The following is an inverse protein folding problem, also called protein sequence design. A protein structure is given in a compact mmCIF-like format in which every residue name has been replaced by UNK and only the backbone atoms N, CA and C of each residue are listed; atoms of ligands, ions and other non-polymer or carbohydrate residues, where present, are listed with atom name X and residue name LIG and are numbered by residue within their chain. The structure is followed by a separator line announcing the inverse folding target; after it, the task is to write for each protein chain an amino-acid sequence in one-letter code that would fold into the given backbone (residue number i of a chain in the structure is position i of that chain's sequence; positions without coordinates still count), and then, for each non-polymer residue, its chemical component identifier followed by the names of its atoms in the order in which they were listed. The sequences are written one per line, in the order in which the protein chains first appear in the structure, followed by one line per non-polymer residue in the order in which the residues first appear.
data_IF_773279633545
#
_entry.id   IF_773279633545
#
_cell.length_a   1.000
_cell.length_b   1.000
_cell.length_c   1.000
_cell.angle_alpha   90.00
_cell.angle_beta   90.00
_cell.angle_gamma   90.00
#
_symmetry.space_group_name_H-M   'P 1'
#
loop_
_entity.id
_entity.type
_entity.pdbx_description
1 polymer ?
#
# COMPACT_ATOMS: atom_id res chain seq x y z
N UNK A 1 -22.08 -24.19 0.18
CA UNK A 1 -21.03 -24.48 -0.10
C UNK A 1 -20.37 -23.13 0.37
N UNK A 2 -18.96 -23.69 0.37
CA UNK A 2 -18.23 -22.30 0.38
C UNK A 2 -17.28 -21.84 -0.14
N UNK A 3 -17.03 -20.58 -0.78
CA UNK A 3 -16.74 -20.34 -1.43
C UNK A 3 -15.17 -20.53 -1.35
N UNK A 4 -14.63 -21.15 -1.63
CA UNK A 4 -12.73 -21.43 -1.46
C UNK A 4 -12.52 -20.36 -2.14
N UNK A 5 -12.23 -19.36 -2.05
CA UNK A 5 -11.53 -18.33 -3.31
C UNK A 5 -10.03 -18.05 -2.27
N UNK A 6 -9.39 -18.77 -2.98
CA UNK A 6 -8.13 -18.90 -2.73
C UNK A 6 -6.78 -17.35 -2.53
N UNK A 7 -6.00 -17.57 -1.54
CA UNK A 7 -5.37 -16.68 -1.83
C UNK A 7 -4.61 -15.80 -3.10
N UNK A 8 -4.69 -16.90 -4.03
CA UNK A 8 -3.67 -16.37 -5.11
C UNK A 8 -4.70 -15.62 -6.07
N UNK A 9 -6.01 -15.84 -5.53
CA UNK A 9 -7.06 -15.08 -6.30
C UNK A 9 -7.49 -14.12 -6.27
N UNK A 10 -7.62 -13.61 -4.68
CA UNK A 10 -7.65 -12.48 -4.27
C UNK A 10 -6.49 -11.71 -4.43
N UNK A 11 -5.20 -12.31 -4.29
CA UNK A 11 -4.63 -11.23 -4.83
C UNK A 11 -4.70 -10.89 -6.16
N UNK A 12 -5.01 -11.93 -7.16
CA UNK A 12 -4.74 -11.38 -8.95
C UNK A 12 -5.94 -10.26 -8.53
N UNK A 13 -7.24 -10.98 -7.94
CA UNK A 13 -8.15 -9.22 -8.09
C UNK A 13 -7.41 -8.44 -7.51
N UNK A 14 -6.87 -8.12 -6.80
CA UNK A 14 -6.64 -6.94 -6.23
C UNK A 14 -5.93 -6.38 -7.03
N UNK A 15 -4.32 -7.25 -7.48
CA UNK A 15 -3.94 -6.42 -8.10
C UNK A 15 -4.70 -5.84 -9.78
N UNK A 16 -5.92 -6.54 -10.07
CA UNK A 16 -6.41 -6.29 -11.46
C UNK A 16 -7.27 -4.74 -11.02
N UNK A 17 -7.45 -4.84 -9.81
CA UNK A 17 -8.36 -3.82 -8.90
C UNK A 17 -7.61 -2.23 -9.13
N UNK A 18 -6.32 -2.58 -8.58
CA UNK A 18 -5.29 -1.98 -8.09
C UNK A 18 -4.82 -0.92 -9.98
N UNK A 19 -4.90 -1.79 -10.75
CA UNK A 19 -4.49 -1.63 -12.38
C UNK A 19 -5.42 -0.73 -12.65
N UNK A 20 -6.70 -0.68 -12.53
CA UNK A 20 -7.95 -0.23 -12.87
C UNK A 20 -8.05 0.92 -12.41
N UNK A 21 -8.10 1.54 -11.33
CA UNK A 21 -8.34 2.52 -10.52
C UNK A 21 -6.77 3.38 -9.73
N UNK A 22 -6.03 2.97 -10.33
CA UNK A 22 -4.14 3.66 -10.23
C UNK A 22 -4.45 5.15 -10.00
N UNK A 23 -5.11 6.05 -10.78
CA UNK A 23 -5.24 6.88 -10.70
C UNK A 23 -5.90 7.65 -9.57
N UNK A 24 -7.27 7.19 -9.42
CA UNK A 24 -7.99 6.92 -8.67
C UNK A 24 -7.34 6.46 -6.69
N UNK A 25 -6.39 5.67 -7.07
CA UNK A 25 -5.21 5.28 -5.31
C UNK A 25 -5.12 6.63 -5.13
N UNK A 26 -4.05 6.90 -6.49
CA UNK A 26 -2.90 8.40 -5.79
C UNK A 26 -3.22 9.42 -5.90
N UNK A 27 -4.84 9.89 -5.82
CA UNK A 27 -5.24 10.84 -6.24
C UNK A 27 -4.86 12.25 -5.47
N UNK A 28 -4.86 11.87 -4.17
CA UNK A 28 -4.13 12.44 -2.73
C UNK A 28 -2.77 12.12 -2.35
N UNK A 29 -1.81 11.18 -3.13
CA UNK A 29 -1.09 11.22 -2.60
C UNK A 29 -0.32 12.26 -3.67
N UNK A 30 0.43 13.43 -3.46
CA UNK A 30 1.50 14.32 -3.84
C UNK A 30 2.98 13.00 -4.88
N UNK A 31 3.18 13.66 -6.22
CA UNK A 31 3.91 12.87 -6.77
C UNK A 31 5.42 12.65 -6.52
N UNK A 32 5.81 14.21 -5.90
CA UNK A 32 7.00 13.71 -5.34
C UNK A 32 7.04 13.35 -3.64
N UNK A 33 6.00 12.60 -3.32
CA UNK A 33 5.43 11.40 -1.98
C UNK A 33 5.50 10.61 -1.85
N UNK A 34 6.84 9.69 -1.39
CA UNK A 34 6.79 7.92 -1.48
C UNK A 34 5.41 7.90 -0.66
N UNK A 35 5.30 6.36 -0.99
CA UNK A 35 4.06 5.90 -0.10
C UNK A 35 4.36 4.36 -0.50
N UNK A 36 3.75 3.70 0.34
CA UNK A 36 3.43 2.34 -0.18
C UNK A 36 2.01 1.94 -0.09
N UNK A 37 1.71 1.15 -1.31
CA UNK A 37 0.43 0.30 -1.54
C UNK A 37 0.44 -0.96 -0.85
N UNK A 38 -0.44 -1.41 -0.15
CA UNK A 38 -0.71 -2.73 1.24
C UNK A 38 -1.55 -3.25 0.65
N UNK A 39 -1.42 -4.66 0.24
CA UNK A 39 -2.47 -5.43 0.27
C UNK A 39 -2.97 -6.35 0.87
N UNK A 40 -4.16 -6.17 2.10
CA UNK A 40 -4.21 -7.23 3.43
C UNK A 40 -5.49 -8.28 2.82
N UNK A 41 -4.56 -9.59 3.06
CA UNK A 41 -5.33 -10.87 2.85
C UNK A 41 -5.56 -11.29 4.09
N UNK A 42 -6.70 -10.98 5.09
CA UNK A 42 -7.32 -12.09 6.07
C UNK A 42 -8.24 -13.16 5.66
N UNK A 43 -8.41 -14.07 7.00
CA UNK A 43 -9.00 -15.13 6.56
C UNK A 43 -10.76 -14.56 7.42
N UNK A 44 -10.48 -13.75 8.14
CA UNK A 44 -12.00 -13.19 8.25
C UNK A 44 -12.48 -12.13 8.06
N UNK A 45 -11.78 -11.54 6.63
CA UNK A 45 -12.43 -10.28 6.21
C UNK A 45 -12.46 -10.16 4.75
N UNK A 46 -13.21 -9.35 4.09
CA UNK A 46 -12.77 -9.18 2.70
C UNK A 46 -11.28 -8.83 2.58
N UNK A 47 -10.40 -8.70 1.58
CA UNK A 47 -9.33 -8.47 1.21
C UNK A 47 -9.72 -6.55 0.95
N UNK A 48 -8.43 -5.89 1.20
CA UNK A 48 -8.05 -4.64 1.15
C UNK A 48 -6.89 -3.94 0.20
N UNK A 49 -6.94 -3.05 0.20
CA UNK A 49 -5.99 -2.27 -0.68
C UNK A 49 -5.90 -1.15 0.09
N UNK A 50 -4.85 -0.74 0.71
CA UNK A 50 -5.22 0.88 1.33
C UNK A 50 -3.21 1.90 0.83
N UNK A 51 -3.58 2.32 0.88
CA UNK A 51 -2.15 4.01 0.75
C UNK A 51 -1.49 3.92 1.99
N UNK A 52 -0.82 3.99 2.43
CA UNK A 52 0.38 4.28 3.32
C UNK A 52 1.51 5.47 3.22
N UNK A 53 0.97 6.45 3.96
CA UNK A 53 2.38 7.75 3.61
C UNK A 53 3.13 7.50 4.73
N UNK A 54 4.86 7.68 4.37
CA UNK A 54 5.16 7.66 5.57
C UNK A 54 5.42 8.97 6.15
N UNK A 55 5.54 9.15 7.20
CA UNK A 55 5.66 10.47 8.09
C UNK A 55 7.12 10.40 8.43
N UNK A 56 8.38 10.88 8.41
CA UNK A 56 9.61 10.96 8.91
C UNK A 56 9.84 12.30 9.77
N UNK A 57 10.15 11.95 10.77
CA UNK A 57 10.55 13.62 11.54
C UNK A 57 11.33 14.02 11.33
N UNK A 58 11.93 15.24 10.97
CA UNK A 58 12.77 16.22 9.90
C UNK A 58 13.99 15.65 11.08
N UNK A 59 14.07 15.66 12.49
CA UNK A 59 14.97 15.91 13.21
C UNK A 59 15.69 14.30 12.83
N UNK A 60 14.65 13.41 13.08
CA UNK A 60 15.54 11.99 12.65
C UNK A 60 16.06 11.65 10.85
N UNK A 61 15.27 12.45 10.06
CA UNK A 61 16.28 12.63 8.62
C UNK A 61 17.54 13.68 8.72
N UNK A 62 17.72 14.15 9.69
CA UNK A 62 19.08 14.99 9.78
C UNK A 62 19.79 14.19 10.70
N UNK A 63 19.22 13.56 11.18
CA UNK A 63 20.62 12.51 12.52
C UNK A 63 21.30 11.50 11.33
N UNK A 64 19.92 11.18 10.70
CA UNK A 64 20.13 10.10 9.64
C UNK A 64 21.49 10.35 8.81
N UNK A 65 21.46 11.32 8.07
CA UNK A 65 22.43 12.50 7.49
C UNK A 65 23.47 12.49 7.72
N UNK A 66 23.39 12.97 9.12
CA UNK A 66 24.43 13.34 9.65
C UNK A 66 25.69 12.11 9.67
N UNK A 67 24.68 11.01 10.58
CA UNK A 67 25.27 9.84 10.67
C UNK A 67 26.16 8.62 9.24
N UNK A 68 25.76 9.41 8.23
CA UNK A 68 26.28 8.60 7.06
C UNK A 68 27.19 9.25 5.86
N UNK A 69 27.90 10.42 6.83
CA UNK A 69 28.41 11.06 6.01
C UNK A 69 29.94 11.52 6.74
#
# INVERSE_FOLDING_TARGET
MQNSVNRVDMLQLCAKDIAANADKILADVPYYQDCDIVIGLHNDEAPFVKVVQRYVPEEIVRWYNKGNN
#
